data_IF_127968255422
#
_entry.id   IF_127968255422
#
_cell.length_a   1.000
_cell.length_b   1.000
_cell.length_c   1.000
_cell.angle_alpha   90.00
_cell.angle_beta   90.00
_cell.angle_gamma   90.00
#
_symmetry.space_group_name_H-M   'P 1'
#
loop_
_entity.id
_entity.type
_entity.pdbx_description
1 polymer ?
#
# COMPACT_ATOMS: atom_id res chain seq x y z
N UNK A 1 -23.37 2.54 -1.94
CA UNK A 1 -22.48 1.69 -0.80
C UNK A 1 -21.45 1.49 -1.65
N UNK A 2 -19.99 2.01 -0.86
CA UNK A 2 -18.66 1.79 -0.87
C UNK A 2 -18.43 0.39 -1.71
N UNK A 3 -17.66 -0.09 -2.84
CA UNK A 3 -17.08 -1.29 -3.00
C UNK A 3 -15.81 -1.19 -2.69
N UNK A 4 -15.30 -2.38 -2.15
CA UNK A 4 -14.23 -2.83 -1.85
C UNK A 4 -13.35 -2.48 -2.33
N UNK A 5 -12.21 -2.31 -2.03
CA UNK A 5 -10.40 -2.11 -2.67
C UNK A 5 -9.59 -3.40 -2.26
N UNK A 6 -8.53 -3.38 -3.58
CA UNK A 6 -7.61 -4.10 -2.94
C UNK A 6 -7.04 -2.99 -2.04
N UNK A 7 -6.54 -1.97 -1.90
CA UNK A 7 -6.14 -0.91 -0.50
C UNK A 7 -6.50 -1.43 0.94
N UNK A 8 -8.71 -1.47 0.77
CA UNK A 8 -8.93 -1.89 2.14
C UNK A 8 -8.11 -3.44 1.70
N UNK A 9 -8.05 -4.31 1.30
CA UNK A 9 -7.63 -5.74 1.79
C UNK A 9 -6.20 -5.44 2.04
N UNK A 10 -5.37 -4.90 1.67
CA UNK A 10 -3.77 -4.67 2.38
C UNK A 10 -4.13 -4.05 3.56
N UNK A 11 -5.12 -3.27 3.98
CA UNK A 11 -5.59 -2.69 5.47
C UNK A 11 -5.80 -4.13 6.17
N UNK A 12 -6.53 -4.76 6.01
CA UNK A 12 -7.49 -5.68 6.56
C UNK A 12 -8.14 -5.40 6.84
N UNK A 13 -9.15 -4.59 5.88
CA UNK A 13 -10.47 -4.51 6.83
C UNK A 13 -11.73 -4.90 6.03
N UNK A 14 -11.21 -5.78 4.98
CA UNK A 14 -12.19 -6.82 4.20
C UNK A 14 -12.08 -7.94 4.86
N UNK A 15 -12.95 -8.40 4.88
CA UNK A 15 -13.66 -9.60 5.16
C UNK A 15 -14.49 -10.54 3.95
N UNK A 16 -14.89 -11.91 3.69
CA UNK A 16 -16.06 -12.26 3.02
C UNK A 16 -17.02 -11.95 2.95
N UNK A 17 -17.77 -11.24 4.16
CA UNK A 17 -18.87 -10.78 4.61
C UNK A 17 -19.18 -9.55 4.32
N UNK A 18 -17.77 -8.91 3.71
CA UNK A 18 -17.76 -7.05 3.69
C UNK A 18 -16.90 -6.82 4.66
N UNK A 19 -17.07 -4.99 4.65
CA UNK A 19 -16.13 -4.62 5.75
C UNK A 19 -16.57 -5.05 6.63
N UNK A 20 -14.95 -5.25 7.76
CA UNK A 20 -14.54 -5.88 9.19
C UNK A 20 -15.21 -4.44 10.31
N UNK A 21 -16.16 -5.03 10.92
CA UNK A 21 -16.82 -4.32 11.70
C UNK A 21 -16.59 -4.89 13.13
N UNK A 22 -16.55 -4.50 14.63
CA UNK A 22 -15.78 -4.82 15.61
C UNK A 22 -16.97 -5.46 16.16
N UNK A 23 -18.78 -5.71 15.51
CA UNK A 23 -19.89 -6.35 16.35
C UNK A 23 -19.99 -8.08 15.29
N UNK A 24 -19.42 -8.11 14.59
CA UNK A 24 -19.28 -9.26 13.57
C UNK A 24 -18.46 -10.84 14.42
N UNK A 25 -18.77 -11.83 14.04
CA UNK A 25 -17.89 -13.07 14.51
C UNK A 25 -16.99 -13.16 14.17
N UNK A 26 -16.03 -13.88 14.98
CA UNK A 26 -14.62 -14.45 14.52
C UNK A 26 -14.15 -15.02 13.03
N UNK A 27 -15.59 -15.22 12.78
CA UNK A 27 -15.54 -15.95 11.56
C UNK A 27 -15.49 -15.29 10.39
N UNK A 28 -16.25 -14.21 10.67
CA UNK A 28 -16.25 -13.05 9.49
C UNK A 28 -15.69 -12.16 9.69
N UNK A 29 -14.48 -12.08 10.60
CA UNK A 29 -13.41 -11.40 10.74
C UNK A 29 -12.25 -11.43 10.21
N UNK A 30 -12.16 -12.58 9.44
CA UNK A 30 -10.35 -13.27 9.01
C UNK A 30 -10.60 -11.94 7.63
N UNK A 31 -9.42 -11.39 7.46
CA UNK A 31 -8.97 -10.46 6.34
C UNK A 31 -8.90 -11.33 4.49
N UNK A 32 -9.67 -10.97 3.63
CA UNK A 32 -9.52 -11.23 2.71
C UNK A 32 -7.68 -10.77 1.96
N UNK A 33 -7.23 -12.14 1.16
CA UNK A 33 -6.13 -11.92 0.69
C UNK A 33 -5.85 -10.57 -0.35
N UNK A 34 -5.23 -10.15 -0.83
CA UNK A 34 -5.37 -8.80 -1.99
C UNK A 34 -5.53 -9.72 -3.39
N UNK A 35 -4.99 -10.69 -3.93
CA UNK A 35 -5.50 -11.44 -4.84
C UNK A 35 -6.86 -11.84 -5.16
N UNK A 36 -7.27 -12.24 -3.71
CA UNK A 36 -8.97 -12.74 -3.68
C UNK A 36 -9.95 -11.38 -3.77
N UNK A 37 -9.61 -10.11 -3.49
CA UNK A 37 -10.49 -8.97 -4.08
C UNK A 37 -10.08 -8.81 -5.65
N UNK A 38 -9.08 -8.62 -6.11
CA UNK A 38 -8.79 -8.69 -7.32
C UNK A 38 -9.43 -9.54 -8.23
N UNK A 39 -8.84 -10.72 -8.47
CA UNK A 39 -9.97 -11.39 -9.18
C UNK A 39 -11.64 -11.58 -8.46
N UNK A 40 -12.15 -11.60 -7.50
CA UNK A 40 -13.23 -11.19 -7.03
C UNK A 40 -14.28 -10.39 -7.81
N UNK A 41 -13.20 -9.12 -8.55
CA UNK A 41 -14.07 -8.25 -9.26
C UNK A 41 -15.08 -8.36 -10.24
N UNK A 42 -15.90 -7.68 -10.50
CA UNK A 42 -16.99 -7.99 -11.27
C UNK A 42 -16.17 -8.24 -13.21
N UNK A 43 -15.31 -7.63 -13.19
CA UNK A 43 -14.54 -7.31 -14.67
C UNK A 43 -12.97 -8.13 -14.60
N UNK A 44 -12.73 -9.06 -13.01
CA UNK A 44 -11.30 -9.55 -13.30
C UNK A 44 -11.15 -10.87 -14.63
N UNK A 45 -9.74 -10.53 -14.93
CA UNK A 45 -9.67 -11.50 -16.28
C UNK A 45 -9.62 -12.79 -15.66
N UNK A 46 -9.60 -13.75 -16.36
CA UNK A 46 -9.49 -15.05 -16.18
C UNK A 46 -8.46 -15.44 -15.92
N UNK A 47 -8.14 -16.04 -15.18
CA UNK A 47 -6.56 -16.31 -14.08
C UNK A 47 -6.36 -17.63 -15.01
N UNK A 48 -4.98 -17.80 -15.57
CA UNK A 48 -4.37 -18.97 -15.67
C UNK A 48 -2.94 -18.89 -15.22
N UNK A 49 -2.35 -19.87 -14.65
CA UNK A 49 -1.13 -20.12 -13.76
C UNK A 49 0.20 -19.60 -15.02
N UNK A 50 0.23 -19.93 -15.84
CA UNK A 50 1.39 -19.36 -16.73
C UNK A 50 1.19 -17.86 -17.25
N UNK A 51 0.28 -17.56 -16.82
CA UNK A 51 0.16 -15.17 -17.49
C UNK A 51 -0.11 -14.96 -15.83
N UNK A 52 0.51 -15.14 -14.91
CA UNK A 52 -0.08 -14.60 -13.24
C UNK A 52 0.16 -13.44 -13.17
N UNK A 53 -0.39 -12.50 -13.62
CA UNK A 53 -0.35 -11.27 -14.01
C UNK A 53 -0.05 -10.53 -12.37
N UNK A 54 -0.31 -11.41 -11.06
CA UNK A 54 -0.76 -11.18 -9.77
C UNK A 54 1.11 -11.14 -9.60
N UNK A 55 1.83 -12.32 -10.21
CA UNK A 55 2.80 -12.48 -9.38
C UNK A 55 4.48 -11.41 -10.22
N UNK A 56 3.56 -10.24 -10.76
CA UNK A 56 4.73 -9.87 -11.73
C UNK A 56 5.77 -9.15 -11.54
N UNK A 57 6.04 -8.76 -10.35
CA UNK A 57 6.93 -8.44 -8.89
C UNK A 57 8.18 -9.21 -9.52
N UNK A 58 8.25 -10.88 -10.00
CA UNK A 58 8.95 -11.70 -9.97
C UNK A 58 9.93 -11.70 -11.53
N UNK A 59 9.33 -10.80 -12.51
CA UNK A 59 9.48 -10.83 -13.58
C UNK A 59 10.84 -9.39 -13.58
N UNK A 60 10.68 -8.31 -12.62
CA UNK A 60 11.55 -7.37 -13.04
C UNK A 60 13.21 -7.56 -12.79
N UNK A 61 13.14 -6.34 -13.72
CA UNK A 61 15.10 -6.66 -13.53
C UNK A 61 15.73 -5.89 -12.58
N UNK A 62 16.93 -6.31 -12.20
CA UNK A 62 17.52 -5.64 -10.98
C UNK A 62 17.75 -4.75 -10.96
N UNK A 63 17.31 -3.66 -11.70
CA UNK A 63 17.28 -2.28 -11.78
C UNK A 63 15.94 -1.96 -11.46
N UNK A 64 14.85 -2.45 -11.41
CA UNK A 64 13.56 -1.92 -11.26
C UNK A 64 13.28 -2.54 -9.82
N UNK A 65 14.13 -1.74 -8.79
CA UNK A 65 13.91 -2.23 -7.36
C UNK A 65 12.07 -1.78 -6.79
N UNK A 66 11.75 -2.58 -6.07
CA UNK A 66 10.43 -2.01 -5.43
C UNK A 66 11.18 -1.01 -4.10
N UNK A 67 10.50 -0.82 -3.44
CA UNK A 67 10.17 -0.32 -2.11
C UNK A 67 10.15 -1.11 -0.69
N UNK A 68 11.01 -0.98 0.04
CA UNK A 68 10.93 -1.71 1.40
C UNK A 68 9.56 -2.09 1.51
N UNK A 69 8.63 -3.53 1.71
CA UNK A 69 7.64 -3.57 2.03
C UNK A 69 7.50 -3.13 3.26
N UNK A 70 8.12 -3.33 4.26
CA UNK A 70 7.78 -2.68 5.75
C UNK A 70 7.66 -1.09 5.58
N UNK A 71 8.31 -0.81 5.43
CA UNK A 71 8.30 0.71 4.86
C UNK A 71 7.13 1.00 4.13
N UNK A 72 6.36 0.76 2.71
CA UNK A 72 5.04 0.68 2.53
C UNK A 72 4.01 0.43 3.33
N UNK A 73 4.13 -0.62 4.59
CA UNK A 73 2.99 -0.92 5.05
C UNK A 73 2.84 -0.10 6.18
N UNK A 74 4.20 0.56 6.55
CA UNK A 74 3.86 1.81 7.71
C UNK A 74 2.90 2.50 7.04
N UNK A 75 4.03 3.31 6.24
CA UNK A 75 2.78 4.11 5.27
C UNK A 75 1.23 4.06 4.68
N UNK A 76 1.29 3.21 4.47
CA UNK A 76 -0.10 2.60 4.26
C UNK A 76 -1.23 2.47 5.48
N UNK A 77 -0.33 2.34 6.53
CA UNK A 77 -0.97 2.18 7.50
C UNK A 77 -1.23 3.91 8.54
N UNK A 78 -0.57 4.45 8.48
CA UNK A 78 0.01 5.99 8.57
C UNK A 78 -1.46 6.38 7.52
N UNK A 79 -1.38 6.29 6.67
CA UNK A 79 -2.20 7.45 5.60
C UNK A 79 -3.53 6.52 6.05
N UNK A 80 -3.69 5.61 5.68
CA UNK A 80 -5.31 4.85 6.26
C UNK A 80 -6.12 5.44 7.62
N UNK A 81 -4.94 5.40 8.46
CA UNK A 81 -5.46 6.05 9.72
C UNK A 81 -6.03 7.66 9.65
N UNK A 82 -5.18 8.23 8.71
CA UNK A 82 -5.20 10.24 8.95
C UNK A 82 -5.73 10.06 7.85
N UNK A 83 -6.30 9.59 6.81
CA UNK A 83 -7.79 9.89 6.03
C UNK A 83 -8.76 9.19 6.78
N UNK A 84 -9.04 8.23 7.63
CA UNK A 84 -9.50 7.52 8.23
C UNK A 84 -10.53 8.86 9.49
N UNK A 85 -9.82 9.84 10.40
CA UNK A 85 -10.21 10.89 10.70
C UNK A 85 -10.48 11.90 9.89
N UNK A 86 -10.36 12.09 8.99
CA UNK A 86 -10.62 12.87 7.87
C UNK A 86 -12.37 13.22 7.93
N UNK A 87 -12.78 14.86 7.84
CA UNK A 87 -14.46 15.00 7.52
C UNK A 87 -14.82 14.16 5.96
N UNK A 88 -15.93 13.23 6.35
CA UNK A 88 -16.60 12.30 5.46
C UNK A 88 -16.32 12.89 3.99
N UNK A 89 -16.91 14.66 3.70
CA UNK A 89 -16.75 15.20 2.51
C UNK A 89 -15.48 15.07 1.65
N UNK A 90 -14.36 15.11 2.31
CA UNK A 90 -13.12 15.38 1.75
C UNK A 90 -12.16 14.01 1.62
N UNK A 91 -12.82 13.00 2.39
CA UNK A 91 -12.33 11.59 2.38
C UNK A 91 -12.74 10.95 0.86
N UNK A 92 -14.12 11.11 0.50
CA UNK A 92 -14.29 10.08 -0.47
C UNK A 92 -13.60 10.57 -1.98
N UNK A 93 -12.85 11.41 -2.27
CA UNK A 93 -12.25 12.31 -3.22
C UNK A 93 -10.63 11.47 -2.77
N UNK A 94 -10.47 12.06 -1.35
CA UNK A 94 -9.07 11.52 -1.12
C UNK A 94 -8.63 10.59 -0.88
N UNK A 95 -9.41 9.12 -0.78
CA UNK A 95 -9.14 8.01 -0.02
C UNK A 95 -8.88 7.22 -2.20
N UNK A 96 -9.31 7.78 -3.36
CA UNK A 96 -8.71 7.88 -4.50
C UNK A 96 -7.72 8.22 -5.03
N UNK A 97 -6.97 9.24 -4.33
CA UNK A 97 -5.65 9.57 -4.77
C UNK A 97 -4.65 9.15 -4.49
N UNK A 98 -4.92 8.55 -3.39
CA UNK A 98 -4.00 7.01 -2.37
C UNK A 98 -4.12 5.87 -2.57
N UNK A 99 -4.12 5.81 -5.16
CA UNK A 99 -3.98 3.99 -5.06
C UNK A 99 -2.89 3.39 -5.11
N UNK A 100 -3.16 2.20 -5.31
CA UNK A 100 -1.61 1.11 -5.03
C UNK A 100 -0.70 1.75 -5.81
N UNK A 101 -0.49 2.26 -6.89
CA UNK A 101 0.54 3.43 -7.88
C UNK A 101 1.28 4.56 -7.01
N UNK A 102 0.47 5.35 -6.74
CA UNK A 102 0.91 6.47 -5.70
C UNK A 102 1.55 6.12 -4.79
N UNK A 103 1.40 5.03 -3.85
CA UNK A 103 2.15 4.21 -2.65
C UNK A 103 2.76 3.77 -3.22
N UNK A 104 3.65 3.16 -3.94
CA UNK A 104 4.71 2.92 -4.75
C UNK A 104 5.65 3.63 -4.84
N UNK A 105 5.29 4.72 -5.61
CA UNK A 105 5.31 6.52 -5.92
C UNK A 105 6.12 7.20 -4.54
N UNK A 106 5.12 6.78 -3.50
CA UNK A 106 5.50 7.52 -1.95
C UNK A 106 6.53 6.83 -1.47
N UNK A 107 6.62 5.87 -1.62
CA UNK A 107 7.74 4.33 -1.04
C UNK A 107 9.04 4.97 -1.54
N UNK A 108 9.27 4.76 -3.42
CA UNK A 108 10.55 5.30 -3.84
C UNK A 108 10.86 6.49 -3.08
N UNK A 109 9.74 7.65 -2.96
CA UNK A 109 10.66 9.07 -3.21
C UNK A 109 10.99 9.14 -1.33
N UNK A 110 10.09 8.17 -0.65
CA UNK A 110 10.91 8.25 1.06
C UNK A 110 11.85 7.69 0.74
N UNK A 111 12.27 6.53 0.38
CA UNK A 111 13.56 5.93 -0.16
C UNK A 111 14.63 6.56 -0.72
N UNK A 112 14.35 7.28 -2.09
CA UNK A 112 15.55 8.33 -1.95
C UNK A 112 16.18 9.32 -1.48
N UNK A 113 14.74 10.03 -0.87
CA UNK A 113 15.29 11.63 -0.11
C UNK A 113 15.68 10.88 0.84
N UNK A 114 15.86 9.68 1.87
CA UNK A 114 16.17 9.14 2.90
C UNK A 114 17.53 8.86 2.70
N UNK A 115 18.17 8.41 1.31
CA UNK A 115 19.32 8.14 1.01
C UNK A 115 20.34 9.43 0.25
N UNK A 116 19.42 10.62 0.29
CA UNK A 116 19.68 12.02 -0.04
C UNK A 116 20.37 12.57 1.02
N UNK A 117 19.46 12.53 2.13
CA UNK A 117 19.72 13.02 3.05
C UNK A 117 20.86 12.58 4.30
N UNK A 118 21.15 11.23 4.42
CA UNK A 118 21.61 9.89 5.13
C UNK A 118 22.86 9.30 4.19
N UNK A 119 22.65 8.96 3.45
CA UNK A 119 23.42 8.63 2.37
C UNK A 119 23.09 7.29 2.00
N UNK A 120 24.22 6.36 1.76
CA UNK A 120 23.93 5.28 1.23
C UNK A 120 23.97 4.24 2.44
N UNK A 121 24.57 4.62 3.47
CA UNK A 121 24.26 3.75 4.34
C UNK A 121 23.98 4.39 5.88
N UNK A 122 23.44 5.30 5.54
CA UNK A 122 23.43 6.36 6.71
C UNK A 122 24.95 6.81 7.49
N UNK A 123 25.58 7.11 6.83
CA UNK A 123 27.09 7.71 7.45
C UNK A 123 27.00 8.96 7.64
N UNK A 124 26.59 9.68 6.81
CA UNK A 124 25.76 11.39 7.05
C UNK A 124 25.01 11.61 8.25
N UNK A 125 24.16 10.82 8.58
CA UNK A 125 23.29 10.62 9.67
C UNK A 125 24.39 11.54 11.14
N UNK A 126 25.69 10.99 10.83
CA UNK A 126 26.98 11.32 11.77
C UNK A 126 27.62 12.57 11.69
N UNK A 127 27.52 13.24 10.85
CA UNK A 127 28.58 14.04 9.88
C UNK A 127 27.02 15.16 10.22
N UNK A 128 28.17 16.06 11.08
CA UNK A 128 27.43 17.79 10.84
C UNK A 128 27.40 18.16 9.73
N UNK A 129 26.73 18.99 9.33
CA UNK A 129 25.72 19.40 8.10
C UNK A 129 26.79 20.66 8.17
N UNK A 130 27.86 20.99 7.33
CA UNK A 130 28.51 21.55 6.60
C UNK A 130 27.64 22.58 6.07
N UNK A 131 26.97 23.06 6.19
CA UNK A 131 26.35 24.05 5.70
C UNK A 131 26.87 25.14 4.78
N UNK A 132 27.30 25.05 3.78
CA UNK A 132 28.36 26.17 2.98
C UNK A 132 27.03 27.54 2.88
N UNK A 133 27.81 28.12 3.25
CA UNK A 133 26.85 29.80 3.59
C UNK A 133 26.73 30.47 2.12
#
# INVERSE_FOLDING_TARGET
KRAATVYDAVAGRISQWGFIDSEKPISATQPLRPDEILYRARNAPTRYEEEDVYFAHNSLTPDQKLPNTDLLRALHAYISEFYGRSEARVSQKVWKSMDETALIALGILMEETVKEILGNTGDLAFLESAREE
#
